data_IF_342735711411
#
_entry.id   IF_342735711411
#
_cell.length_a   1.000
_cell.length_b   1.000
_cell.length_c   1.000
_cell.angle_alpha   90.00
_cell.angle_beta   90.00
_cell.angle_gamma   90.00
#
_symmetry.space_group_name_H-M   'P 1'
#
loop_
_entity.id
_entity.type
_entity.pdbx_description
1 polymer ?
#
# COMPACT_ATOMS: atom_id res chain seq x y z
N UNK A 1 16.75 50.74 -8.28
CA UNK A 1 15.57 50.15 -8.00
C UNK A 1 15.38 48.10 -8.10
N UNK A 2 15.97 47.85 -7.10
CA UNK A 2 15.33 46.29 -6.97
C UNK A 2 14.16 45.59 -7.22
N UNK A 3 13.81 45.12 -7.97
CA UNK A 3 12.23 44.54 -7.84
C UNK A 3 12.50 42.95 -7.25
N UNK A 4 11.84 43.38 -5.94
CA UNK A 4 11.53 42.47 -4.85
C UNK A 4 10.88 40.89 -5.76
N UNK A 5 11.09 40.47 -6.48
CA UNK A 5 10.23 39.10 -6.63
C UNK A 5 9.37 38.47 -5.44
N UNK A 6 8.18 38.67 -5.21
CA UNK A 6 7.20 37.93 -4.30
C UNK A 6 7.70 36.38 -4.52
N UNK A 7 8.30 35.58 -3.47
CA UNK A 7 8.33 34.37 -3.26
C UNK A 7 6.86 34.01 -3.43
N UNK A 8 6.06 33.87 -4.15
CA UNK A 8 5.01 32.49 -4.09
C UNK A 8 5.19 31.41 -2.92
N UNK A 9 4.36 31.59 -2.01
CA UNK A 9 4.10 30.47 -0.87
C UNK A 9 3.63 29.46 -1.54
N UNK A 10 4.37 28.48 -1.94
CA UNK A 10 3.85 27.42 -2.62
C UNK A 10 2.49 26.93 -1.17
N UNK A 11 1.11 27.25 -2.08
CA UNK A 11 -0.24 27.21 -1.22
C UNK A 11 -0.16 25.54 -1.44
N UNK A 12 0.26 25.31 0.31
CA UNK A 12 -0.18 23.70 1.08
C UNK A 12 -1.24 23.42 0.57
N UNK A 13 -1.89 22.48 0.79
CA UNK A 13 -3.06 21.72 0.25
C UNK A 13 -3.74 22.91 1.46
N UNK A 14 -4.61 23.79 1.05
CA UNK A 14 -5.74 24.22 2.04
C UNK A 14 -6.68 23.24 2.65
N UNK A 15 -6.97 23.80 4.14
CA UNK A 15 -7.51 22.85 5.23
C UNK A 15 -8.83 22.90 4.51
N UNK A 16 -9.64 23.50 4.26
CA UNK A 16 -11.13 23.61 3.17
C UNK A 16 -11.02 22.33 2.30
N UNK A 17 -9.80 22.72 1.27
CA UNK A 17 -9.94 21.36 0.40
C UNK A 17 -9.80 20.10 0.84
N UNK A 18 -9.34 20.19 1.78
CA UNK A 18 -9.09 18.43 2.93
C UNK A 18 -10.52 18.06 3.08
N UNK A 19 -11.18 18.88 3.79
CA UNK A 19 -12.61 18.83 4.17
C UNK A 19 -13.65 18.75 3.07
N UNK A 20 -12.98 19.49 1.70
CA UNK A 20 -14.23 18.70 0.70
C UNK A 20 -13.83 17.57 0.50
N UNK A 21 -12.93 17.37 0.41
CA UNK A 21 -12.05 15.82 -0.38
C UNK A 21 -12.98 14.99 0.77
N UNK A 22 -12.76 15.23 2.19
CA UNK A 22 -13.14 13.93 3.48
C UNK A 22 -14.76 14.21 3.26
N UNK A 23 -15.69 15.03 2.88
CA UNK A 23 -17.30 14.85 2.55
C UNK A 23 -17.10 13.92 1.48
N UNK A 24 -16.50 14.35 0.22
CA UNK A 24 -16.80 13.08 -0.85
C UNK A 24 -16.29 11.55 -0.42
N UNK A 25 -15.05 11.25 0.42
CA UNK A 25 -14.90 9.61 1.41
C UNK A 25 -15.89 9.72 1.59
N UNK A 26 -16.53 10.31 2.48
CA UNK A 26 -17.82 9.59 3.57
C UNK A 26 -18.68 9.55 2.62
N UNK A 27 -19.01 10.22 1.92
CA UNK A 27 -20.62 10.00 0.93
C UNK A 27 -20.21 8.18 -0.32
N UNK A 28 -19.05 8.10 0.00
CA UNK A 28 -18.54 7.26 -0.82
C UNK A 28 -17.88 5.70 0.58
N UNK A 29 -18.22 6.11 1.27
CA UNK A 29 -17.76 5.01 2.17
C UNK A 29 -16.90 4.88 2.62
N UNK A 30 -16.01 5.60 2.42
CA UNK A 30 -14.63 5.61 3.22
C UNK A 30 -14.01 5.97 4.32
N UNK A 31 -15.17 6.01 5.56
CA UNK A 31 -15.28 6.47 6.74
C UNK A 31 -13.83 6.51 7.49
N UNK A 32 -13.56 5.30 7.77
CA UNK A 32 -12.06 4.50 8.37
C UNK A 32 -10.92 5.09 7.76
N UNK A 33 -10.90 6.01 6.53
CA UNK A 33 -9.90 6.97 5.88
C UNK A 33 -9.86 8.13 6.50
N UNK A 34 -10.65 8.46 6.38
CA UNK A 34 -11.45 9.74 7.15
C UNK A 34 -10.92 10.03 8.55
N UNK A 35 -11.30 8.66 9.61
CA UNK A 35 -11.26 9.11 10.85
C UNK A 35 -9.57 9.01 11.02
N UNK A 36 -8.60 8.19 10.21
CA UNK A 36 -7.57 8.36 10.07
C UNK A 36 -6.69 9.50 9.84
N UNK A 37 -7.20 10.36 8.73
CA UNK A 37 -6.79 11.58 8.28
C UNK A 37 -7.26 13.10 9.37
N UNK A 38 -8.32 12.83 9.97
CA UNK A 38 -9.04 13.45 11.27
C UNK A 38 -7.76 13.73 12.62
N UNK A 39 -7.36 12.20 12.84
CA UNK A 39 -6.46 11.85 13.85
C UNK A 39 -5.11 12.86 13.54
N UNK A 40 -4.75 12.64 12.69
CA UNK A 40 -3.21 13.44 12.30
C UNK A 40 -3.70 15.01 12.27
N UNK A 41 -4.99 15.26 12.26
CA UNK A 41 -5.80 16.79 12.45
C UNK A 41 -4.84 17.63 11.61
N UNK A 42 -3.93 17.06 10.56
CA UNK A 42 -2.63 17.53 9.56
C UNK A 42 -2.36 17.08 8.63
N UNK A 43 -2.35 17.61 7.46
CA UNK A 43 -1.50 17.12 5.89
C UNK A 43 0.28 17.04 6.85
N UNK A 44 0.09 15.53 6.43
CA UNK A 44 1.97 15.29 6.59
C UNK A 44 2.86 16.47 5.73
N UNK A 45 4.05 16.84 6.41
CA UNK A 45 4.87 18.32 5.85
C UNK A 45 5.10 17.43 4.53
N UNK A 46 5.72 16.40 4.37
CA UNK A 46 6.28 16.17 3.11
C UNK A 46 5.14 15.86 2.09
N UNK A 47 3.60 16.20 2.04
CA UNK A 47 2.37 16.69 1.24
C UNK A 47 2.54 18.25 1.22
N UNK A 48 2.73 19.01 2.39
CA UNK A 48 1.99 20.13 2.18
C UNK A 48 2.93 20.65 1.12
N UNK A 49 3.68 20.37 0.80
CA UNK A 49 5.23 21.15 -0.58
C UNK A 49 4.26 20.56 -1.82
N UNK A 50 3.04 20.32 -1.37
CA UNK A 50 3.16 19.74 -3.09
C UNK A 50 1.35 20.57 -2.97
N UNK A 51 1.12 21.40 -4.22
CA UNK A 51 -0.08 21.99 -4.07
C UNK A 51 -1.68 21.54 -4.24
N UNK A 52 -1.43 19.73 -5.09
CA UNK A 52 -2.08 18.80 -5.26
C UNK A 52 -1.54 17.40 -4.42
N UNK A 53 -2.43 16.69 -4.10
CA UNK A 53 -2.41 14.63 -3.75
C UNK A 53 -3.08 14.14 -3.98
N UNK A 54 -2.46 12.79 -4.29
CA UNK A 54 -4.14 11.73 -4.58
C UNK A 54 -3.79 10.85 -3.55
N UNK A 55 -4.52 10.37 -2.76
CA UNK A 55 -4.74 9.71 -1.97
C UNK A 55 -5.63 8.38 -2.12
N UNK A 56 -4.97 7.10 -1.67
CA UNK A 56 -4.97 5.96 -2.17
C UNK A 56 -5.37 4.85 -0.80
N UNK A 57 -6.98 4.98 -1.08
CA UNK A 57 -7.87 4.54 0.36
C UNK A 57 -8.27 2.92 0.19
N UNK A 58 -7.94 2.69 1.26
CA UNK A 58 -8.49 1.58 1.55
C UNK A 58 -9.79 1.48 2.03
N UNK A 59 -10.65 0.60 1.10
CA UNK A 59 -12.11 0.77 2.45
C UNK A 59 -11.83 0.14 3.74
N UNK A 60 -13.41 0.36 4.49
CA UNK A 60 -13.13 0.33 5.82
C UNK A 60 -12.53 -1.65 6.08
N UNK A 61 -13.49 -2.21 5.28
CA UNK A 61 -13.25 -3.77 5.44
C UNK A 61 -11.61 -3.85 5.48
N UNK A 62 -11.21 -3.63 4.28
CA UNK A 62 -9.66 -3.74 4.20
C UNK A 62 -8.84 -3.34 5.36
N UNK A 63 -9.28 -1.59 6.31
CA UNK A 63 -8.59 -1.22 7.21
C UNK A 63 -8.45 -1.56 7.97
N UNK A 64 -10.03 -2.10 8.86
CA UNK A 64 -9.49 -2.93 9.52
C UNK A 64 -8.95 -4.34 10.45
N UNK A 65 -8.63 -4.93 9.02
CA UNK A 65 -7.15 -5.65 9.21
C UNK A 65 -6.11 -5.28 8.91
N UNK A 66 -5.43 -3.40 8.94
CA UNK A 66 -4.63 -3.18 9.24
C UNK A 66 -4.24 -2.86 10.51
N UNK A 67 -2.79 -3.37 10.94
CA UNK A 67 -2.24 -3.52 12.40
C UNK A 67 -1.66 -1.59 12.57
N UNK A 68 -2.45 -0.79 12.84
CA UNK A 68 -1.80 0.81 12.95
C UNK A 68 -1.87 1.11 14.60
N UNK A 69 -0.39 1.20 14.30
CA UNK A 69 0.04 1.39 16.28
C UNK A 69 0.32 3.48 15.91
N UNK A 70 0.07 4.14 16.78
CA UNK A 70 0.15 6.06 16.95
C UNK A 70 0.80 5.97 16.03
N UNK A 71 2.72 5.83 16.18
CA UNK A 71 3.78 5.90 15.67
C UNK A 71 3.92 5.36 14.18
N UNK A 72 2.97 4.33 13.73
CA UNK A 72 2.96 4.27 12.13
C UNK A 72 1.41 4.91 11.26
N UNK A 73 0.87 6.13 12.00
CA UNK A 73 -0.42 6.53 11.42
C UNK A 73 0.27 7.07 10.66
N UNK A 74 1.15 7.94 10.87
CA UNK A 74 1.81 9.05 9.39
C UNK A 74 2.24 8.13 8.29
N UNK A 75 3.17 7.28 9.04
CA UNK A 75 3.95 6.91 7.81
C UNK A 75 3.01 5.65 6.88
N UNK A 76 2.07 5.35 7.31
CA UNK A 76 0.57 4.74 7.01
C UNK A 76 -0.14 5.49 5.66
N UNK A 77 -0.49 6.97 5.84
CA UNK A 77 -0.88 7.84 5.38
C UNK A 77 -0.59 8.22 4.29
N UNK A 78 0.98 8.34 4.58
CA UNK A 78 2.60 8.62 3.22
C UNK A 78 2.81 7.46 2.49
N UNK A 79 2.62 6.68 2.62
CA UNK A 79 2.45 5.28 1.87
C UNK A 79 0.97 4.96 1.07
N UNK A 80 0.17 5.55 1.83
CA UNK A 80 -1.21 5.85 0.86
C UNK A 80 -1.17 7.05 0.04
N UNK A 81 -0.11 7.92 -0.50
CA UNK A 81 -0.65 9.02 -0.72
C UNK A 81 0.52 9.31 -2.55
N UNK A 82 0.56 10.44 -3.08
CA UNK A 82 0.98 10.73 -4.49
C UNK A 82 1.51 12.29 -4.08
N UNK A 83 2.27 12.88 -3.75
CA UNK A 83 2.14 14.19 -3.82
C UNK A 83 1.72 15.14 -4.97
N UNK A 84 1.14 14.10 -5.87
CA UNK A 84 0.52 14.47 -7.15
C UNK A 84 -0.87 14.78 -7.42
N UNK A 85 -1.78 15.46 -7.96
CA UNK A 85 -3.17 15.60 -8.02
C UNK A 85 -3.11 14.45 -9.83
N UNK A 86 -3.45 13.30 -9.48
CA UNK A 86 -3.89 12.59 -10.38
C UNK A 86 -5.02 11.90 -10.62
N UNK A 87 -6.06 12.35 -11.44
CA UNK A 87 -7.30 11.57 -12.25
C UNK A 87 -6.59 9.73 -12.62
N UNK A 88 -7.48 9.07 -12.62
CA UNK A 88 -8.17 8.33 -13.41
C UNK A 88 -7.38 8.35 -14.65
N UNK A 89 -7.58 9.24 -15.41
CA UNK A 89 -7.31 9.26 -16.99
C UNK A 89 -5.76 9.57 -16.87
N UNK A 90 -5.57 10.44 -15.83
CA UNK A 90 -3.70 10.78 -15.99
C UNK A 90 -3.50 9.45 -15.46
N UNK A 91 -3.43 8.86 -14.81
CA UNK A 91 -3.21 7.69 -14.41
C UNK A 91 -3.20 6.61 -15.70
N UNK A 92 -3.70 6.07 -16.01
CA UNK A 92 -4.49 5.37 -17.37
C UNK A 92 -3.20 6.06 -18.71
N UNK A 93 -3.29 7.26 -18.45
CA UNK A 93 -2.29 7.52 -19.51
C UNK A 93 -0.44 7.23 -18.99
N UNK A 94 -0.21 6.81 -18.31
CA UNK A 94 0.87 6.44 -17.81
C UNK A 94 1.56 5.17 -18.41
N UNK A 95 2.40 5.33 -18.98
CA UNK A 95 3.19 3.57 -19.61
C UNK A 95 3.61 2.79 -18.69
N UNK A 96 3.06 1.32 -18.70
CA UNK A 96 3.30 0.98 -17.69
C UNK A 96 4.55 0.40 -17.41
N UNK A 97 4.77 0.22 -15.68
CA UNK A 97 6.49 0.66 -15.29
C UNK A 97 6.74 1.85 -14.58
N UNK A 98 5.75 2.99 -15.05
CA UNK A 98 6.16 4.17 -14.47
C UNK A 98 6.15 4.29 -13.00
N UNK A 99 7.11 4.83 -12.28
CA UNK A 99 7.27 5.13 -11.08
C UNK A 99 6.86 6.53 -10.53
N UNK A 100 6.15 6.84 -9.96
CA UNK A 100 5.29 8.19 -9.41
C UNK A 100 6.15 8.23 -8.30
N UNK A 101 6.21 9.42 -7.28
CA UNK A 101 6.42 9.57 -6.09
C UNK A 101 5.44 9.32 -5.21
N UNK A 102 6.13 8.67 -3.78
CA UNK A 102 4.90 8.39 -2.72
C UNK A 102 5.09 9.55 -1.56
N UNK A 103 3.91 9.98 -0.98
CA UNK A 103 4.68 10.43 0.51
C UNK A 103 5.65 10.43 1.49
N UNK A 104 6.15 9.27 1.23
CA UNK A 104 7.22 8.75 1.51
C UNK A 104 8.47 9.51 1.04
N UNK A 105 9.26 9.58 1.84
CA UNK A 105 10.38 10.25 1.31
C UNK A 105 11.27 8.89 0.58
N UNK A 106 11.82 9.27 -0.72
CA UNK A 106 12.75 7.88 -1.49
C UNK A 106 12.22 6.76 -1.62
N UNK A 107 10.56 6.70 -0.93
CA UNK A 107 9.86 5.64 -1.88
C UNK A 107 8.49 6.05 -2.96
N UNK A 108 9.00 4.93 -4.40
CA UNK A 108 8.07 5.00 -4.84
C UNK A 108 6.89 4.16 -5.38
N UNK A 109 5.77 4.63 -6.01
CA UNK A 109 4.69 3.94 -6.29
C UNK A 109 4.61 3.39 -7.93
N UNK A 110 4.66 2.12 -8.11
CA UNK A 110 4.70 1.76 -9.95
C UNK A 110 3.39 1.63 -10.37
N UNK A 111 3.47 2.50 -11.13
CA UNK A 111 1.56 2.34 -12.22
C UNK A 111 2.06 1.11 -13.12
N UNK A 112 0.54 0.57 -12.96
CA UNK A 112 0.66 -0.47 -14.48
C UNK A 112 -1.18 -0.93 -14.55
N UNK A 113 -0.69 -0.81 -15.59
CA UNK A 113 -2.38 -0.91 -16.39
C UNK A 113 -2.55 -2.33 -17.05
N UNK A 114 -3.10 -3.20 -16.52
CA UNK A 114 -3.70 -4.17 -17.01
C UNK A 114 -4.67 -4.86 -18.17
N UNK A 115 -4.40 -3.76 -18.70
CA UNK A 115 -6.34 -3.37 -20.06
C UNK A 115 -7.44 -4.19 -19.11
N UNK A 116 -7.90 -5.61 -19.34
CA UNK A 116 -8.52 -6.26 -18.68
C UNK A 116 -8.90 -6.61 -17.62
N UNK A 117 -7.82 -6.44 -16.58
CA UNK A 117 -7.94 -6.37 -15.35
C UNK A 117 -7.83 -5.62 -14.66
N UNK A 118 -7.26 -3.90 -15.07
CA UNK A 118 -7.75 -2.97 -14.60
C UNK A 118 -6.58 -2.06 -13.90
N UNK A 119 -6.54 -0.94 -13.28
CA UNK A 119 -5.27 -0.42 -13.12
C UNK A 119 -4.25 -0.60 -11.70
N UNK A 120 -3.17 -0.77 -11.67
CA UNK A 120 -2.44 -1.00 -10.14
C UNK A 120 -1.77 0.05 -9.85
N UNK A 121 -1.52 -0.32 -8.57
CA UNK A 121 -0.86 1.39 -7.79
C UNK A 121 0.46 -0.29 -7.19
N UNK A 122 1.49 0.09 -7.17
CA UNK A 122 2.52 -0.95 -6.67
C UNK A 122 1.99 -2.22 -7.24
N UNK A 123 0.81 -3.21 -6.39
CA UNK A 123 0.09 -4.24 -6.98
C UNK A 123 -1.17 -4.21 -6.60
N UNK A 124 -1.74 -3.06 -5.98
CA UNK A 124 -3.14 -2.73 -5.51
C UNK A 124 -3.68 -2.01 -6.34
N UNK A 125 -4.93 -2.63 -6.82
CA UNK A 125 -5.88 -2.45 -7.88
C UNK A 125 -6.69 -1.47 -7.59
N UNK A 126 -7.18 -0.13 -8.11
CA UNK A 126 -8.15 0.95 -8.29
C UNK A 126 -9.15 0.35 -8.38
N UNK A 127 -10.00 0.14 -7.42
CA UNK A 127 -11.27 -0.58 -7.22
C UNK A 127 -12.18 0.44 -7.18
N UNK A 128 -12.43 1.79 -6.68
CA UNK A 128 -13.68 2.64 -7.05
C UNK A 128 -12.17 4.44 -7.43
N UNK A 129 -12.32 4.61 -8.34
CA UNK A 129 -11.69 5.14 -9.36
C UNK A 129 -12.20 6.73 -8.58
N UNK A 130 -11.59 7.83 -9.01
CA UNK A 130 -12.18 9.63 -8.53
C UNK A 130 -13.37 9.71 -7.92
N UNK A 131 -12.61 9.39 -6.57
CA UNK A 131 -14.23 9.51 -5.07
C UNK A 131 -14.08 10.86 -5.31
N UNK A 132 -13.16 11.86 -5.20
CA UNK A 132 -12.86 12.88 -4.66
C UNK A 132 -12.67 13.69 -5.80
N UNK A 133 -13.87 14.53 -5.66
CA UNK A 133 -14.34 15.36 -7.54
C UNK A 133 -14.44 16.87 -6.91
N UNK A 134 -15.08 16.69 -6.11
CA UNK A 134 -15.21 18.01 -4.98
C UNK A 134 -14.02 18.89 -4.54
N UNK A 135 -12.68 18.68 -5.17
CA UNK A 135 -11.49 19.29 -4.18
C UNK A 135 -10.17 18.90 -5.87
N UNK A 136 -9.13 19.59 -5.24
CA UNK A 136 -8.19 19.34 -5.80
C UNK A 136 -7.15 18.82 -5.22
N UNK A 137 -7.32 17.62 -4.07
CA UNK A 137 -7.33 16.33 -3.75
C UNK A 137 -8.08 15.39 -4.61
N UNK A 138 -7.20 14.47 -5.03
CA UNK A 138 -7.69 13.61 -5.71
C UNK A 138 -7.91 11.84 -4.87
N UNK A 139 -8.53 11.23 -4.72
CA UNK A 139 -8.66 10.24 -4.06
C UNK A 139 -9.44 8.94 -5.19
N UNK A 140 -8.61 7.69 -4.51
CA UNK A 140 -8.84 6.37 -5.49
C UNK A 140 -9.22 5.72 -4.28
N UNK A 141 -9.87 4.63 -4.17
CA UNK A 141 -10.37 3.43 -3.29
C UNK A 141 -9.43 2.34 -4.15
N UNK A 142 -8.43 1.42 -3.41
CA UNK A 142 -7.92 0.41 -3.77
C UNK A 142 -7.95 -0.40 -2.95
N UNK A 143 -7.68 -1.66 -3.72
CA UNK A 143 -7.97 -3.09 -3.12
C UNK A 143 -7.05 -3.71 -1.57
N UNK A 144 -5.83 -3.20 -1.70
CA UNK A 144 -4.65 -3.85 -0.64
C UNK A 144 -3.88 -2.92 -0.26
N UNK A 145 -3.50 -2.76 1.06
CA UNK A 145 -2.09 -1.85 1.38
C UNK A 145 -1.22 -1.51 0.56
N UNK A 146 -0.82 -0.62 0.20
CA UNK A 146 0.58 -0.19 -0.01
C UNK A 146 2.00 -0.43 0.67
N UNK A 147 2.24 -1.69 -0.03
CA UNK A 147 3.65 -1.86 0.61
C UNK A 147 4.83 -1.89 -0.79
N UNK A 148 5.64 -1.07 0.14
CA UNK A 148 7.43 -1.13 -0.70
C UNK A 148 8.10 -2.20 -0.66
N UNK A 149 8.47 -2.99 -1.49
CA UNK A 149 9.52 -3.85 -1.24
C UNK A 149 10.91 -2.91 -0.70
N UNK A 150 11.68 -3.20 0.71
CA UNK A 150 12.94 -2.75 1.02
C UNK A 150 13.69 -2.94 0.07
N UNK A 151 14.35 -1.64 -0.43
CA UNK A 151 15.22 -1.81 -1.40
C UNK A 151 16.68 -2.77 -0.64
N UNK A 152 16.78 -3.88 -1.22
CA UNK A 152 17.47 -5.00 -1.50
C UNK A 152 19.14 -4.09 -1.21
N UNK A 153 19.34 -3.80 0.15
CA UNK A 153 20.94 -3.49 0.34
C UNK A 153 21.84 -5.09 -0.43
N UNK A 154 21.80 -4.72 -1.62
CA UNK A 154 22.88 -5.70 -2.10
C UNK A 154 24.47 -6.08 -1.43
N UNK A 155 24.07 -6.66 -0.24
CA UNK A 155 25.26 -6.84 0.82
C UNK A 155 24.81 -8.12 1.41
N UNK A 156 23.67 -8.80 1.50
CA UNK A 156 23.93 -10.32 2.09
C UNK A 156 23.42 -11.28 0.58
N UNK A 157 25.29 -11.48 0.29
CA UNK A 157 25.18 -12.55 -0.28
C UNK A 157 25.79 -13.27 0.92
N UNK A 158 25.14 -13.92 1.35
CA UNK A 158 25.71 -15.29 2.67
C UNK A 158 25.46 -16.50 1.57
N UNK A 159 26.96 -16.96 1.54
CA UNK A 159 26.58 -18.07 0.73
C UNK A 159 25.63 -19.81 0.86
N UNK A 160 25.74 -20.45 -0.04
CA UNK A 160 25.08 -21.81 0.24
C UNK A 160 26.05 -22.21 1.35
N UNK A 161 25.35 -22.48 2.08
CA UNK A 161 26.33 -23.67 3.36
C UNK A 161 26.62 -25.19 2.50
N UNK A 162 27.71 -25.17 2.06
CA UNK A 162 28.13 -27.01 2.02
C UNK A 162 27.40 -27.63 3.05
N UNK A 163 26.82 -28.55 2.96
CA UNK A 163 27.04 -29.63 4.53
C UNK A 163 28.15 -30.56 4.84
N UNK A 164 28.73 -30.43 5.65
CA UNK A 164 30.14 -30.99 5.66
C UNK A 164 29.43 -32.57 6.67
N UNK A 165 29.63 -33.49 5.56
CA UNK A 165 29.18 -34.89 6.37
C UNK A 165 30.48 -35.21 6.90
N UNK A 166 30.20 -35.73 8.55
CA UNK A 166 30.83 -36.45 9.60
C UNK A 166 30.68 -37.43 9.43
N UNK A 167 31.49 -38.83 9.55
CA UNK A 167 31.67 -40.00 8.98
C UNK A 167 32.36 -40.36 10.90
N UNK A 168 31.44 -41.26 11.01
CA UNK A 168 31.40 -41.88 12.71
C UNK A 168 30.75 -43.17 12.65
N UNK A 169 31.49 -44.13 12.36
CA UNK A 169 31.20 -45.49 12.26
C UNK A 169 30.36 -46.23 13.00
N UNK A 170 29.43 -46.81 12.56
CA UNK A 170 29.04 -48.50 13.67
C UNK A 170 28.85 -48.74 14.86
N UNK A 171 27.31 -49.03 15.36
CA UNK A 171 27.16 -50.65 15.68
C UNK A 171 25.89 -50.55 15.38
N UNK A 172 25.67 -52.07 14.77
CA UNK A 172 24.61 -52.85 14.58
C UNK A 172 23.84 -53.35 15.29
N UNK A 173 22.49 -52.94 15.12
CA UNK A 173 20.87 -54.15 15.41
C UNK A 173 19.72 -54.80 14.46
N UNK A 174 19.83 -55.96 14.08
CA UNK A 174 19.03 -56.27 12.80
C UNK A 174 17.28 -56.04 12.78
N UNK A 175 16.37 -56.45 12.28
CA UNK A 175 15.11 -56.60 11.70
C UNK A 175 14.03 -56.29 12.76
N UNK A 176 12.96 -55.54 11.97
CA UNK A 176 11.70 -56.60 11.53
C UNK A 176 10.95 -55.61 10.49
N UNK A 177 10.17 -56.93 9.91
CA UNK A 177 8.82 -56.06 8.91
C UNK A 177 7.90 -55.97 9.31
N UNK A 178 6.58 -55.44 9.16
CA UNK A 178 5.23 -55.65 8.98
C UNK A 178 4.71 -54.53 8.82
N UNK A 179 4.20 -54.25 7.42
CA UNK A 179 2.98 -54.47 6.92
C UNK A 179 1.61 -53.08 7.12
N UNK A 180 1.10 -52.94 5.95
CA UNK A 180 -0.22 -52.10 5.85
C UNK A 180 -1.30 -52.09 6.57
N UNK A 181 -1.77 -50.72 6.96
CA UNK A 181 -3.21 -51.02 6.82
C UNK A 181 -3.87 -49.59 6.17
N UNK A 182 -4.92 -49.37 5.47
CA UNK A 182 -5.65 -48.03 5.12
C UNK A 182 -6.88 -48.39 6.44
N UNK A 183 -7.54 -47.01 6.38
CA UNK A 183 -8.73 -46.90 7.16
C UNK A 183 -9.59 -46.06 6.78
N UNK A 184 -10.32 -46.06 5.80
CA UNK A 184 -11.48 -45.14 5.32
C UNK A 184 -12.40 -45.51 6.59
N UNK A 185 -12.98 -44.18 7.30
CA UNK A 185 -14.13 -44.35 7.78
C UNK A 185 -15.18 -43.44 7.45
N UNK A 186 -16.70 -43.44 6.82
CA UNK A 186 -17.53 -43.02 6.38
C UNK A 186 -18.93 -42.74 7.67
N UNK A 187 -19.47 -41.92 7.19
CA UNK A 187 -21.05 -41.52 7.15
C UNK A 187 -21.50 -41.46 8.86
N UNK A 188 -21.99 -40.13 9.24
CA UNK A 188 -23.40 -39.94 9.39
C UNK A 188 -23.92 -39.15 9.38
N UNK A 189 -24.86 -38.62 8.77
CA UNK A 189 -25.98 -37.42 8.65
C UNK A 189 -26.66 -37.95 9.70
N UNK A 190 -26.88 -37.22 10.60
CA UNK A 190 -28.63 -36.99 11.23
C UNK A 190 -29.16 -34.89 11.56
N UNK A 191 -30.37 -35.26 10.70
CA UNK A 191 -31.93 -34.30 11.26
C UNK A 191 -31.31 -32.43 10.93
#
# INVERSE_FOLDING_TARGET
MVVLAESRHANAINQTELHKAMADMRARSYHGFVILLNILNTIPVSLQRSEKTTFLMLDDRALSGVSLTRNSLQDFILRHSIPSGLSLNELMRLPNGTLVPSGMPKRMISITNRRRTGLFVNNARIVTPNVCLSSVVRCHGISSEIRFKDAINSSSAQPLGIPNTKLRGSKTRKLTKSSAAANQHRITRFN
#
